data_IF_073302019898
#
_entry.id   IF_073302019898
#
_cell.length_a   1.000
_cell.length_b   1.000
_cell.length_c   1.000
_cell.angle_alpha   90.00
_cell.angle_beta   90.00
_cell.angle_gamma   90.00
#
_symmetry.space_group_name_H-M   'P 1'
#
loop_
_entity.id
_entity.type
_entity.pdbx_description
1 polymer ?
#
# COMPACT_ATOMS: atom_id res chain seq x y z
N UNK A 1 56.54 9.37 -14.67
CA UNK A 1 55.66 8.87 -13.80
C UNK A 1 56.27 9.45 -12.52
N UNK A 2 55.79 10.00 -11.50
CA UNK A 2 56.16 10.92 -10.39
C UNK A 2 55.63 9.90 -9.27
N UNK A 3 56.33 9.42 -8.36
CA UNK A 3 56.95 9.94 -6.88
C UNK A 3 55.72 9.40 -6.53
N UNK A 4 55.04 8.70 -4.63
CA UNK A 4 56.05 8.46 -3.81
C UNK A 4 55.55 7.32 -3.07
N UNK A 5 56.32 6.41 -2.49
CA UNK A 5 56.96 6.27 -0.97
C UNK A 5 55.59 6.70 0.51
N UNK A 6 55.35 6.15 1.30
CA UNK A 6 55.97 4.76 1.72
C UNK A 6 55.08 4.70 3.12
N UNK A 7 55.38 3.23 3.42
CA UNK A 7 55.70 2.77 4.54
C UNK A 7 54.75 2.99 6.11
N UNK A 8 54.29 2.04 6.67
CA UNK A 8 54.46 1.60 7.97
C UNK A 8 53.04 1.66 8.89
N UNK A 9 52.99 0.65 9.42
CA UNK A 9 52.01 0.06 10.92
C UNK A 9 52.58 0.69 11.83
N UNK A 10 52.20 -0.03 13.47
CA UNK A 10 50.71 -0.12 13.70
C UNK A 10 50.88 0.37 15.67
N UNK A 11 49.61 0.93 16.06
CA UNK A 11 49.34 0.80 17.13
C UNK A 11 48.22 0.44 18.10
N UNK A 12 47.99 -0.68 18.73
CA UNK A 12 47.06 -0.76 19.82
C UNK A 12 47.43 -0.12 21.14
N UNK A 13 46.51 -0.58 22.53
CA UNK A 13 45.17 0.42 22.78
C UNK A 13 45.33 1.19 23.92
N UNK A 14 44.35 1.75 24.16
CA UNK A 14 44.10 2.30 25.91
C UNK A 14 42.65 2.72 25.88
N UNK A 15 42.43 1.82 27.19
CA UNK A 15 40.91 2.37 27.75
C UNK A 15 40.93 3.69 28.96
N UNK A 16 40.11 4.46 29.01
CA UNK A 16 40.09 5.07 30.30
C UNK A 16 38.87 5.21 31.21
N UNK A 17 38.65 5.56 32.29
CA UNK A 17 38.25 4.92 33.31
C UNK A 17 36.91 4.97 33.96
N UNK A 18 35.80 3.59 34.38
CA UNK A 18 35.23 4.00 35.42
C UNK A 18 35.16 5.32 36.29
N UNK A 19 34.56 6.04 36.22
CA UNK A 19 34.01 6.93 37.41
C UNK A 19 32.70 6.85 37.86
N UNK A 20 32.31 6.61 39.33
CA UNK A 20 31.58 6.47 39.89
C UNK A 20 30.81 7.98 40.67
N UNK A 21 29.90 8.53 40.08
CA UNK A 21 28.99 9.59 40.55
C UNK A 21 27.62 8.94 41.25
N UNK A 22 27.18 9.64 42.66
CA UNK A 22 26.01 8.53 43.16
C UNK A 22 24.78 8.85 43.21
N UNK A 23 23.57 7.72 43.14
CA UNK A 23 22.35 8.06 43.89
C UNK A 23 21.17 9.04 43.39
N UNK A 24 20.16 8.67 42.45
CA UNK A 24 18.77 9.23 42.63
C UNK A 24 18.23 10.46 42.77
N UNK A 25 17.70 10.23 40.94
CA UNK A 25 16.67 11.21 41.05
C UNK A 25 15.88 10.10 39.68
N UNK A 26 14.33 9.92 40.49
CA UNK A 26 13.38 9.04 39.52
C UNK A 26 13.01 10.06 38.49
N UNK A 27 13.32 9.82 37.51
CA UNK A 27 12.59 10.70 36.40
C UNK A 27 11.79 9.22 35.83
N UNK A 28 10.51 9.34 35.93
CA UNK A 28 9.68 8.72 35.26
C UNK A 28 9.22 8.50 33.80
N UNK A 29 10.16 8.04 33.28
CA UNK A 29 10.67 8.28 31.53
C UNK A 29 8.98 8.84 31.12
N UNK A 30 8.31 9.79 30.66
CA UNK A 30 7.61 9.78 29.65
C UNK A 30 6.93 8.84 28.71
N UNK A 31 5.95 7.66 28.98
CA UNK A 31 5.33 6.95 28.35
C UNK A 31 5.58 7.08 26.70
N UNK A 32 6.06 6.54 25.92
CA UNK A 32 6.09 6.31 24.70
C UNK A 32 4.82 6.78 23.85
N UNK A 33 4.29 8.09 24.01
CA UNK A 33 3.03 7.68 23.91
C UNK A 33 3.29 8.06 22.25
N UNK A 34 2.58 6.35 22.24
CA UNK A 34 2.24 6.13 20.75
C UNK A 34 1.14 7.02 20.00
N UNK A 35 2.24 7.98 19.01
CA UNK A 35 1.45 8.98 18.37
C UNK A 35 0.28 8.27 17.64
N UNK A 36 -1.13 8.18 17.51
CA UNK A 36 -1.28 7.76 16.25
C UNK A 36 -1.40 8.01 15.20
N UNK A 37 -0.33 6.95 14.44
CA UNK A 37 -0.13 7.50 12.98
C UNK A 37 -1.51 7.52 12.20
N UNK A 38 -1.74 8.53 11.53
CA UNK A 38 -3.03 8.15 10.90
C UNK A 38 -2.81 7.91 9.73
N UNK A 39 -2.28 6.67 9.43
CA UNK A 39 -2.49 6.46 7.86
C UNK A 39 -4.24 6.23 7.48
N UNK A 40 -4.14 6.95 6.95
CA UNK A 40 -5.51 7.49 6.32
C UNK A 40 -5.92 5.84 6.29
N UNK A 41 -6.95 5.49 7.37
CA UNK A 41 -7.35 4.41 7.03
C UNK A 41 -8.48 3.89 5.94
N UNK A 42 -7.92 3.46 5.14
CA UNK A 42 -8.48 2.63 3.83
C UNK A 42 -9.84 2.06 4.01
N UNK A 43 -11.29 2.80 3.41
CA UNK A 43 -12.55 1.99 3.91
C UNK A 43 -12.85 0.78 3.59
N UNK A 44 -13.61 0.19 4.58
CA UNK A 44 -13.88 -1.28 4.24
C UNK A 44 -15.05 -1.18 2.92
N UNK A 45 -14.73 -2.19 1.38
CA UNK A 45 -16.23 -1.99 0.61
C UNK A 45 -17.56 -2.14 1.50
N UNK A 46 -18.06 -2.49 2.73
CA UNK A 46 -19.56 -2.27 3.22
C UNK A 46 -19.38 -0.55 3.04
N UNK A 47 -18.54 -0.24 3.20
CA UNK A 47 -18.12 2.06 3.92
C UNK A 47 -18.75 2.14 2.74
N UNK A 48 -17.69 1.45 1.57
CA UNK A 48 -17.67 2.02 0.36
C UNK A 48 -19.34 1.84 -0.29
N UNK A 49 -20.01 0.96 -0.17
CA UNK A 49 -21.27 0.48 -0.90
C UNK A 49 -22.47 1.27 0.31
N UNK A 50 -22.68 1.52 1.48
CA UNK A 50 -22.80 2.24 2.15
C UNK A 50 -22.86 4.05 1.67
N UNK A 51 -22.30 4.37 0.55
CA UNK A 51 -22.14 5.77 0.24
C UNK A 51 -22.53 5.95 -1.16
N UNK A 52 -23.00 4.72 -1.77
CA UNK A 52 -23.61 4.70 -3.65
C UNK A 52 -25.06 5.15 -3.66
N UNK A 53 -25.55 5.92 -4.41
CA UNK A 53 -26.51 6.65 -5.15
C UNK A 53 -27.99 5.53 -4.45
N UNK A 54 -28.76 6.21 -4.31
CA UNK A 54 -30.17 5.23 -3.89
C UNK A 54 -30.38 4.69 -5.32
N UNK A 55 -30.50 3.33 -5.21
CA UNK A 55 -31.42 2.67 -6.33
C UNK A 55 -30.24 2.26 -7.67
N UNK A 56 -29.09 2.86 -6.87
CA UNK A 56 -28.27 1.53 -7.97
C UNK A 56 -28.15 0.37 -7.67
N UNK A 57 -27.97 -0.33 -9.43
CA UNK A 57 -27.91 -2.06 -8.86
C UNK A 57 -26.00 -2.26 -8.63
N UNK A 58 -25.91 -3.32 -7.94
CA UNK A 58 -24.50 -4.11 -7.70
C UNK A 58 -24.17 -4.82 -9.06
N UNK A 59 -23.11 -4.45 -10.18
CA UNK A 59 -22.77 -5.24 -11.06
C UNK A 59 -21.94 -6.47 -9.74
N UNK A 60 -22.04 -7.85 -10.48
CA UNK A 60 -21.47 -9.38 -9.71
C UNK A 60 -20.08 -9.39 -10.07
N UNK A 61 -19.49 -7.96 -10.43
CA UNK A 61 -18.17 -8.19 -11.46
C UNK A 61 -17.32 -8.42 -9.28
N UNK A 62 -16.16 -9.84 -9.54
CA UNK A 62 -15.32 -10.16 -9.11
C UNK A 62 -14.37 -10.80 -9.36
N UNK A 63 -13.21 -9.77 -9.85
CA UNK A 63 -11.78 -10.50 -10.06
C UNK A 63 -10.73 -9.93 -9.87
N UNK A 64 -9.81 -11.28 -10.29
CA UNK A 64 -7.85 -10.77 -10.21
C UNK A 64 -7.61 -10.14 -11.46
N UNK A 65 -6.53 -9.19 -11.26
CA UNK A 65 -6.06 -8.55 -12.73
C UNK A 65 -4.64 -8.89 -12.30
N UNK A 66 -4.46 -9.82 -13.02
CA UNK A 66 -3.02 -10.62 -13.37
C UNK A 66 -2.08 -10.16 -14.37
N UNK A 67 -2.67 -8.83 -15.14
CA UNK A 67 -1.62 -8.01 -15.78
C UNK A 67 -1.71 -6.96 -16.78
N UNK A 68 -1.52 -6.55 -17.45
CA UNK A 68 -1.75 -5.29 -18.32
C UNK A 68 -1.24 -5.56 -19.81
N UNK A 69 -1.99 -5.85 -20.64
CA UNK A 69 -1.55 -6.60 -22.00
C UNK A 69 -0.64 -5.04 -22.46
N UNK A 70 0.18 -5.23 -23.65
CA UNK A 70 1.06 -4.24 -24.71
C UNK A 70 0.03 -3.05 -24.85
N UNK A 71 -1.24 -3.48 -25.22
CA UNK A 71 -1.97 -2.60 -25.63
C UNK A 71 -3.18 -1.92 -25.10
N UNK A 72 -2.76 -1.99 -23.12
CA UNK A 72 -3.17 -1.75 -22.18
C UNK A 72 -4.45 -2.19 -21.33
N UNK A 73 -5.22 -3.45 -22.32
CA UNK A 73 -6.11 -4.16 -21.87
C UNK A 73 -5.44 -4.85 -20.82
N UNK A 74 -7.02 -4.85 -19.97
CA UNK A 74 -6.86 -5.37 -18.26
C UNK A 74 -6.84 -7.26 -18.82
N UNK A 75 -5.49 -7.87 -18.22
CA UNK A 75 -5.84 -9.30 -18.16
C UNK A 75 -6.56 -9.56 -17.11
N UNK A 76 -7.77 -9.75 -17.10
CA UNK A 76 -8.71 -10.26 -15.96
C UNK A 76 -9.03 -11.66 -15.90
N UNK A 77 -8.57 -12.19 -14.36
CA UNK A 77 -8.97 -13.67 -14.11
C UNK A 77 -10.39 -13.59 -13.22
N UNK A 78 -11.35 -14.46 -13.19
CA UNK A 78 -12.96 -13.79 -12.52
C UNK A 78 -14.26 -13.88 -13.46
N UNK A 79 -14.88 -13.54 -12.59
CA UNK A 79 -16.50 -13.11 -12.66
C UNK A 79 -16.79 -11.83 -13.04
N UNK A 80 -17.26 -11.97 -14.28
CA UNK A 80 -17.21 -10.54 -15.24
C UNK A 80 -18.75 -10.57 -15.93
N UNK A 81 -19.12 -9.58 -14.67
CA UNK A 81 -20.77 -8.98 -15.50
C UNK A 81 -20.87 -8.07 -16.62
N UNK A 82 -21.40 -9.12 -17.82
CA UNK A 82 -21.39 -8.55 -19.06
C UNK A 82 -23.44 -8.03 -19.34
N UNK A 83 -23.22 -7.00 -19.38
CA UNK A 83 -24.91 -6.06 -19.94
C UNK A 83 -24.44 -5.43 -21.26
N UNK A 84 -25.89 -5.58 -21.97
CA UNK A 84 -25.51 -5.16 -23.42
C UNK A 84 -24.63 -5.31 -24.39
N UNK A 85 -23.87 -6.29 -24.15
CA UNK A 85 -22.66 -6.71 -24.77
C UNK A 85 -21.26 -6.18 -24.44
N UNK A 86 -21.74 -5.43 -23.29
CA UNK A 86 -20.05 -4.76 -23.14
C UNK A 86 -20.11 -5.49 -21.20
N UNK A 87 -18.08 -5.40 -21.19
CA UNK A 87 -17.67 -6.13 -20.05
C UNK A 87 -18.07 -4.73 -19.08
N UNK A 88 -18.69 -5.26 -17.75
CA UNK A 88 -18.89 -4.06 -16.33
C UNK A 88 -17.43 -4.19 -16.05
N UNK A 89 -16.27 -3.63 -15.81
CA UNK A 89 -15.45 -3.72 -15.14
C UNK A 89 -15.47 -2.71 -14.06
N UNK A 90 -15.65 -1.30 -14.28
CA UNK A 90 -15.81 -0.15 -13.54
C UNK A 90 -17.49 0.30 -13.65
N UNK A 91 -18.04 -0.49 -12.37
CA UNK A 91 -19.41 -0.87 -11.88
C UNK A 91 -19.55 -0.44 -10.96
N UNK A 92 -20.75 0.11 -10.09
CA UNK A 92 -21.22 0.32 -8.43
C UNK A 92 -21.05 -1.35 -8.41
N UNK A 93 -19.99 -1.22 -6.85
CA UNK A 93 -19.84 -3.23 -6.53
C UNK A 93 -18.99 -3.58 -7.11
N UNK A 94 -18.07 -3.47 -7.83
CA UNK A 94 -17.19 -4.25 -8.59
C UNK A 94 -15.77 -4.21 -7.55
N UNK A 95 -15.38 -5.62 -7.74
CA UNK A 95 -14.38 -5.99 -6.94
C UNK A 95 -13.26 -6.80 -7.43
N UNK A 96 -12.31 -5.64 -7.54
CA UNK A 96 -10.59 -5.97 -8.28
C UNK A 96 -9.97 -6.87 -7.25
N UNK A 97 -8.86 -7.37 -7.21
CA UNK A 97 -7.50 -8.15 -6.64
C UNK A 97 -6.69 -7.67 -7.23
N UNK A 98 -5.86 -6.76 -6.98
CA UNK A 98 -4.31 -6.47 -8.32
C UNK A 98 -3.20 -7.44 -7.91
N UNK A 99 -3.38 -8.45 -8.86
CA UNK A 99 -2.21 -9.65 -8.89
C UNK A 99 -1.63 -9.32 -10.10
N UNK A 100 -1.04 -8.12 -10.32
CA UNK A 100 0.06 -7.83 -11.80
C UNK A 100 1.69 -8.25 -11.05
N UNK A 101 2.05 -8.90 -12.05
CA UNK A 101 3.47 -9.68 -11.50
C UNK A 101 4.36 -8.34 -12.19
N UNK A 102 5.51 -8.10 -11.67
CA UNK A 102 6.70 -7.24 -12.30
C UNK A 102 6.74 -5.82 -12.30
N UNK A 103 5.44 -5.40 -11.54
CA UNK A 103 5.35 -3.60 -11.20
C UNK A 103 3.75 -3.39 -10.56
N UNK A 104 3.68 -1.89 -10.37
CA UNK A 104 2.52 -1.41 -9.93
C UNK A 104 1.82 -1.21 -11.01
N UNK A 105 0.26 -1.24 -10.71
CA UNK A 105 -0.79 -1.05 -11.50
C UNK A 105 -1.12 1.02 -11.67
N UNK A 106 -0.89 1.66 -12.67
CA UNK A 106 -1.27 2.60 -12.69
C UNK A 106 -2.66 3.09 -13.20
N UNK A 107 -3.69 3.43 -12.30
CA UNK A 107 -5.30 3.74 -12.88
C UNK A 107 -5.25 5.27 -12.54
N UNK A 108 -5.65 6.10 -13.44
CA UNK A 108 -5.78 7.16 -13.73
C UNK A 108 -5.12 7.88 -12.79
N UNK A 109 -3.68 8.05 -12.69
CA UNK A 109 -2.70 8.53 -12.15
C UNK A 109 -2.13 8.04 -10.82
N UNK A 110 -2.91 6.92 -10.47
CA UNK A 110 -3.14 6.52 -9.05
C UNK A 110 -2.31 4.65 -9.10
N UNK A 111 -1.47 4.80 -8.21
CA UNK A 111 -0.58 3.24 -8.27
C UNK A 111 -1.29 2.96 -6.82
N UNK A 112 -1.27 1.59 -7.85
CA UNK A 112 -1.95 0.43 -6.64
C UNK A 112 -0.71 -0.84 -6.87
N UNK A 113 -0.19 -1.23 -5.60
CA UNK A 113 0.65 -2.50 -5.25
C UNK A 113 -0.14 -3.79 -5.48
N UNK A 114 0.21 -4.85 -6.06
CA UNK A 114 0.42 -6.09 -6.18
C UNK A 114 -0.36 -6.47 -4.46
N UNK A 115 -1.51 -7.28 -4.47
CA UNK A 115 -2.73 -6.91 -3.38
C UNK A 115 -3.68 -6.14 -3.09
N UNK A 116 -3.77 -5.11 -3.44
CA UNK A 116 -4.88 -3.69 -3.24
C UNK A 116 -6.29 -4.62 -3.72
N UNK A 117 -7.00 -4.16 -2.80
CA UNK A 117 -8.10 -4.38 -3.00
C UNK A 117 -9.27 -2.80 -3.65
N UNK A 118 -9.22 -3.48 -5.02
CA UNK A 118 -9.86 -2.00 -6.05
C UNK A 118 -11.49 -2.38 -5.69
N UNK A 119 -12.29 -0.85 -5.04
CA UNK A 119 -13.44 -1.01 -6.17
C UNK A 119 -13.58 0.35 -6.44
N UNK A 120 -14.77 1.24 -6.70
CA UNK A 120 -15.35 2.17 -6.99
C UNK A 120 -15.98 2.88 -6.02
N UNK A 121 -15.47 4.43 -6.05
CA UNK A 121 -16.53 5.01 -4.87
C UNK A 121 -18.02 5.68 -5.80
N UNK A 122 -18.58 6.25 -5.18
CA UNK A 122 -19.75 6.81 -5.38
C UNK A 122 -20.24 7.69 -6.93
N UNK A 123 -18.54 7.71 -7.00
CA UNK A 123 -18.27 9.30 -8.22
C UNK A 123 -17.77 7.96 -8.91
N UNK A 124 -17.83 7.22 -9.26
CA UNK A 124 -16.87 6.03 -9.86
C UNK A 124 -15.22 6.13 -10.05
N UNK A 125 -14.99 6.29 -9.19
CA UNK A 125 -13.47 6.25 -9.38
C UNK A 125 -12.66 5.96 -8.54
N UNK A 126 -11.51 4.69 -9.05
CA UNK A 126 -11.62 3.40 -8.07
C UNK A 126 -10.02 4.09 -6.63
N UNK A 127 -10.85 3.17 -6.24
CA UNK A 127 -10.25 3.70 -4.78
C UNK A 127 -9.86 2.42 -4.16
N UNK A 128 -8.91 2.03 -3.08
CA UNK A 128 -8.38 1.12 -2.29
C UNK A 128 -9.47 0.63 -1.33
N UNK A 129 -9.37 -0.69 -0.54
CA UNK A 129 -10.45 -0.64 0.27
C UNK A 129 -9.35 -1.65 1.49
N UNK A 130 -9.69 -1.56 2.74
CA UNK A 130 -9.16 -2.10 3.63
C UNK A 130 -9.43 -3.80 3.53
N UNK A 131 -10.48 -4.24 3.01
CA UNK A 131 -10.68 -5.51 3.07
C UNK A 131 -12.52 -5.74 2.01
N UNK A 132 -12.83 -6.93 1.85
CA UNK A 132 -13.88 -7.39 0.95
C UNK A 132 -15.23 -7.07 1.84
N UNK A 133 -15.40 -6.98 3.75
CA UNK A 133 -16.41 -7.04 4.34
C UNK A 133 -17.37 -5.74 4.51
#
# INVERSE_FOLDING_TARGET
>A
MSLLVGCASPIQPVTPPSESIPATETITAPEPTIAPSPKADKPTYSEVVGTYPAGVNLCKTEASLEGISANGSWLLNGDIQIIDNQMQVKCYGTKITVNVEGGDLILDGVIYAKGALLTVDKDLNWIEVSSWE
#
